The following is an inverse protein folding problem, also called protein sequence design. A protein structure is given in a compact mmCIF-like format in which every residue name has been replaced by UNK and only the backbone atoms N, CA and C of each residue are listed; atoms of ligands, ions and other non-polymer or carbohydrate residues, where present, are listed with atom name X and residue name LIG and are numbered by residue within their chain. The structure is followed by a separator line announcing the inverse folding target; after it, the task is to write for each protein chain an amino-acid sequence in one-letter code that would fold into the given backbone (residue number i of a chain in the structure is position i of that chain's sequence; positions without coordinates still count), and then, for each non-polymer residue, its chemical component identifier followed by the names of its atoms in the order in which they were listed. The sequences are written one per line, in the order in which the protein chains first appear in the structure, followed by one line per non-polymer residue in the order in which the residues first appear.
data_IF_978277183764
#
_entry.id   IF_978277183764
#
_cell.length_a   1.000
_cell.length_b   1.000
_cell.length_c   1.000
_cell.angle_alpha   90.00
_cell.angle_beta   90.00
_cell.angle_gamma   90.00
#
_symmetry.space_group_name_H-M   'P 1'
#
loop_
_entity.id
_entity.type
_entity.pdbx_description
1 polymer ?
#
# COMPACT_ATOMS: atom_id res chain seq x y z
N UNK A 1 0.22 -24.90 11.27
CA UNK A 1 -0.41 -24.13 11.23
C UNK A 1 -0.83 -24.64 9.39
N UNK A 2 -2.27 -25.05 8.83
CA UNK A 2 -2.47 -24.98 7.56
C UNK A 2 -2.20 -24.09 6.93
N UNK A 3 -1.62 -24.06 6.30
CA UNK A 3 -1.38 -23.06 5.31
C UNK A 3 -2.35 -22.56 4.28
N UNK A 4 -3.26 -23.08 3.57
CA UNK A 4 -4.35 -23.37 2.55
C UNK A 4 -5.55 -22.35 3.27
N UNK A 5 -5.48 -22.59 4.58
CA UNK A 5 -6.79 -21.42 5.25
C UNK A 5 -6.71 -20.29 5.58
N UNK A 6 -5.39 -20.00 5.77
CA UNK A 6 -5.05 -18.62 6.33
C UNK A 6 -4.38 -17.39 5.22
N UNK A 7 -4.24 -18.00 3.87
CA UNK A 7 -4.17 -17.45 2.69
C UNK A 7 -5.28 -16.91 2.55
N UNK A 8 -6.61 -17.06 2.21
CA UNK A 8 -7.45 -16.54 1.64
C UNK A 8 -7.64 -15.67 2.72
N UNK A 9 -7.98 -15.92 3.64
CA UNK A 9 -8.41 -15.90 5.01
C UNK A 9 -7.72 -13.92 5.15
N UNK A 10 -6.68 -14.31 5.07
CA UNK A 10 -5.50 -12.82 4.75
C UNK A 10 -5.79 -11.99 3.76
N UNK A 11 -6.17 -12.96 1.96
CA UNK A 11 -6.16 -11.96 1.37
C UNK A 11 -7.79 -11.19 1.10
N UNK A 12 -8.94 -11.74 1.81
CA UNK A 12 -10.17 -11.14 2.31
C UNK A 12 -10.08 -9.94 3.56
N UNK A 13 -9.11 -10.13 4.31
CA UNK A 13 -8.73 -9.10 5.21
C UNK A 13 -8.49 -8.11 4.61
N UNK A 14 -7.27 -8.36 3.98
CA UNK A 14 -6.84 -7.09 3.15
C UNK A 14 -7.25 -6.96 2.40
N UNK A 15 -8.20 -7.40 1.85
CA UNK A 15 -9.16 -6.71 0.36
C UNK A 15 -10.22 -5.61 1.27
N UNK A 16 -10.61 -6.25 2.53
CA UNK A 16 -11.51 -5.49 3.28
C UNK A 16 -10.98 -3.90 3.53
N UNK A 17 -9.69 -4.11 4.76
CA UNK A 17 -8.94 -3.01 4.98
C UNK A 17 -8.48 -2.12 4.06
N UNK A 18 -8.26 -2.67 2.94
CA UNK A 18 -7.69 -1.78 1.66
C UNK A 18 -9.18 -0.82 0.81
N UNK A 19 -9.88 -1.08 0.87
CA UNK A 19 -11.15 -1.16 0.14
C UNK A 19 -11.94 0.48 1.38
N UNK A 20 -11.90 -0.31 2.54
CA UNK A 20 -12.90 0.37 4.21
C UNK A 20 -11.72 1.51 4.21
N UNK A 21 -10.48 1.49 3.86
CA UNK A 21 -9.64 2.91 4.08
C UNK A 21 -9.19 3.70 2.47
N UNK A 22 -9.60 3.26 1.68
CA UNK A 22 -9.63 3.99 0.58
C UNK A 22 -11.42 4.64 0.62
N UNK A 23 -12.33 3.98 1.06
CA UNK A 23 -13.62 5.01 0.91
C UNK A 23 -13.04 5.86 2.22
N UNK A 24 -12.53 5.77 3.29
CA UNK A 24 -12.57 6.80 4.19
C UNK A 24 -11.88 7.78 4.06
N UNK A 25 -10.63 7.67 3.18
CA UNK A 25 -9.17 8.74 2.54
C UNK A 25 -10.25 9.47 1.93
N UNK A 26 -10.87 9.43 0.93
CA UNK A 26 -11.75 9.67 -0.36
C UNK A 26 -12.64 10.74 0.44
N UNK A 27 -12.67 10.85 1.37
CA UNK A 27 -13.73 12.01 2.08
C UNK A 27 -12.76 12.74 2.95
N UNK A 28 -11.81 12.62 3.00
CA UNK A 28 -10.77 14.16 3.70
C UNK A 28 -10.55 14.96 2.20
N UNK A 29 -10.31 16.27 2.92
CA UNK A 29 -10.09 17.46 2.18
C UNK A 29 -8.86 17.65 1.74
N UNK A 30 -8.47 17.80 0.65
CA UNK A 30 -7.05 18.49 -0.13
C UNK A 30 -6.59 19.16 1.24
N UNK A 31 -5.11 18.96 1.80
CA UNK A 31 -4.20 18.22 1.32
C UNK A 31 -4.61 16.48 1.64
N UNK A 32 -5.04 16.64 3.27
CA UNK A 32 -4.95 15.54 3.65
C UNK A 32 -5.28 14.06 2.85
N UNK A 33 -6.17 14.15 1.55
CA UNK A 33 -6.79 13.04 0.84
C UNK A 33 -4.97 12.46 0.48
N UNK A 34 -4.28 13.17 -0.29
CA UNK A 34 -3.16 13.09 -1.09
C UNK A 34 -2.34 12.76 -0.46
N UNK A 35 -2.22 13.40 0.70
CA UNK A 35 -0.93 12.83 1.93
C UNK A 35 -1.62 11.19 2.77
N UNK A 36 -2.50 10.88 2.60
CA UNK A 36 -3.47 9.88 3.45
C UNK A 36 -3.01 8.76 2.18
N UNK A 37 -3.28 9.05 0.81
CA UNK A 37 -2.94 7.97 -0.01
C UNK A 37 -1.29 7.83 -0.50
N UNK A 38 -0.49 8.90 -0.13
CA UNK A 38 0.81 8.85 -0.52
C UNK A 38 1.18 7.69 0.13
N UNK A 39 1.19 8.21 1.99
CA UNK A 39 1.51 7.06 2.81
C UNK A 39 1.40 5.72 2.63
N UNK A 40 0.00 5.82 2.26
CA UNK A 40 -0.69 4.18 2.30
C UNK A 40 0.72 3.36 1.17
N UNK A 41 0.51 3.98 -0.42
CA UNK A 41 1.98 4.09 -1.06
C UNK A 41 3.07 3.78 -0.89
N UNK A 42 3.76 4.49 0.33
CA UNK A 42 4.97 4.41 0.45
C UNK A 42 4.89 3.13 1.57
N UNK A 43 3.85 3.05 2.33
CA UNK A 43 4.35 1.76 3.04
C UNK A 43 3.72 0.73 2.27
N UNK A 44 2.72 0.24 1.65
CA UNK A 44 2.76 -0.71 0.64
C UNK A 44 4.00 -0.96 -0.10
N UNK A 45 4.71 0.11 -0.86
CA UNK A 45 5.93 -0.07 -1.10
C UNK A 45 6.92 -0.63 -0.47
N UNK A 46 7.35 -0.33 1.06
CA UNK A 46 8.33 -0.70 1.73
C UNK A 46 7.64 -2.24 2.17
N UNK A 47 6.65 -2.15 2.63
CA UNK A 47 6.41 -3.93 2.91
C UNK A 47 6.74 -4.45 2.09
N UNK A 48 6.19 -4.84 0.76
CA UNK A 48 6.32 -5.09 -0.73
C UNK A 48 8.03 -5.60 -0.40
N UNK A 49 8.38 -4.27 -0.85
CA UNK A 49 10.22 -4.70 -0.73
C UNK A 49 10.90 -5.26 0.16
N UNK A 50 10.94 -5.10 1.48
CA UNK A 50 11.16 -6.18 3.03
C UNK A 50 10.42 -7.52 2.41
N UNK A 51 9.31 -7.59 1.75
CA UNK A 51 8.59 -8.97 1.77
C UNK A 51 9.36 -10.35 0.69
N UNK A 52 9.77 -9.26 -0.35
CA UNK A 52 10.36 -9.39 -1.47
C UNK A 52 12.62 -10.07 -1.08
N UNK A 53 12.49 -10.32 -0.08
CA UNK A 53 14.22 -10.44 0.18
C UNK A 53 14.73 -11.44 -1.17
N UNK A 54 14.04 -11.57 -1.85
CA UNK A 54 14.75 -12.83 -3.03
C UNK A 54 14.19 -12.15 -4.37
N UNK A 55 13.41 -11.47 -4.60
CA UNK A 55 13.19 -11.14 -5.75
C UNK A 55 12.89 -9.81 -6.05
N UNK A 56 14.54 -9.59 -6.81
CA UNK A 56 14.67 -7.99 -7.69
C UNK A 56 13.38 -7.82 -8.36
N UNK A 57 12.55 -8.12 -9.29
CA UNK A 57 11.55 -7.20 -9.87
C UNK A 57 10.49 -6.75 -8.94
N UNK A 58 9.86 -7.56 -7.81
CA UNK A 58 9.03 -7.29 -6.27
C UNK A 58 9.93 -6.18 -5.95
N UNK A 59 10.95 -6.38 -5.62
CA UNK A 59 11.97 -4.99 -4.89
C UNK A 59 11.90 -3.57 -5.80
N UNK A 60 12.13 -4.04 -6.77
CA UNK A 60 12.09 -2.94 -7.74
C UNK A 60 10.25 -2.08 -8.07
N UNK A 61 9.14 -3.20 -7.97
CA UNK A 61 7.91 -2.94 -8.23
C UNK A 61 7.84 -1.99 -6.72
N UNK A 62 8.34 -2.92 -5.59
CA UNK A 62 7.97 -1.99 -4.27
C UNK A 62 8.83 -0.42 -3.95
N UNK A 63 10.02 -0.22 -4.54
CA UNK A 63 10.34 0.85 -4.43
C UNK A 63 9.45 1.84 -5.59
N UNK A 64 10.01 1.53 -6.54
CA UNK A 64 8.57 2.61 -7.26
C UNK A 64 7.46 2.90 -6.65
N UNK A 65 6.64 1.88 -6.30
CA UNK A 65 5.22 2.12 -5.31
C UNK A 65 5.79 3.52 -4.10
N UNK A 66 6.92 2.44 -3.23
CA UNK A 66 7.22 4.33 -2.37
C UNK A 66 7.41 5.34 -2.94
N UNK A 67 8.44 5.28 -3.96
CA UNK A 67 8.68 6.99 -4.47
C UNK A 67 7.90 7.41 -5.41
N UNK A 68 6.71 6.96 -5.82
CA UNK A 68 5.56 7.38 -6.50
C UNK A 68 4.38 7.82 -5.20
N UNK A 69 4.27 7.29 -4.24
CA UNK A 69 3.66 7.69 -2.78
C UNK A 69 4.18 8.91 -2.11
N UNK A 70 5.30 8.75 -1.81
CA UNK A 70 6.06 10.29 -1.38
C UNK A 70 6.01 11.45 -2.60
N UNK A 71 6.55 11.30 -3.94
CA UNK A 71 5.80 12.17 -4.82
C UNK A 71 4.36 12.83 -4.83
N UNK A 72 3.33 11.79 -4.53
CA UNK A 72 2.37 12.07 -4.34
C UNK A 72 1.98 12.77 -3.11
N UNK A 73 2.20 12.75 -2.01
CA UNK A 73 2.12 13.21 -0.56
C UNK A 73 2.57 14.74 -0.90
N UNK A 74 3.42 15.10 -1.67
CA UNK A 74 4.36 16.28 -1.63
C UNK A 74 3.82 16.74 -2.64
N UNK A 75 4.23 16.47 -3.87
CA UNK A 75 4.27 17.19 -4.87
C UNK A 75 3.00 16.90 -5.88
N UNK A 76 2.24 15.79 -5.93
CA UNK A 76 1.19 15.83 -6.97
C UNK A 76 -0.28 16.00 -6.07
N UNK A 77 -1.06 16.88 -5.86
CA UNK A 77 -1.97 17.44 -5.31
C UNK A 77 -2.95 16.80 -6.11
#
# INVERSE_FOLDING_TARGET
MKPELWRPLLGTLGLMIGFGLYGLIGKLAEPWQSVCIGALFVILGAVAYWYAQGERWIQVLGLLLAVYGVLRAFLLR
#
